data_IF_957204166484
#
_entry.id   IF_957204166484
#
_cell.length_a   1.000
_cell.length_b   1.000
_cell.length_c   1.000
_cell.angle_alpha   90.00
_cell.angle_beta   90.00
_cell.angle_gamma   90.00
#
_symmetry.space_group_name_H-M   'P 1'
#
loop_
_entity.id
_entity.type
_entity.pdbx_description
1 polymer ?
#
# COMPACT_ATOMS: atom_id res chain seq x y z
N UNK A 1 -16.76 -16.20 -12.86
CA UNK A 1 -16.97 -16.12 -11.27
C UNK A 1 -15.68 -17.42 -10.59
N UNK A 2 -14.74 -18.10 -11.25
CA UNK A 2 -13.82 -18.42 -10.85
C UNK A 2 -12.63 -17.40 -10.57
N UNK A 3 -12.30 -16.64 -11.65
CA UNK A 3 -11.48 -15.52 -11.85
C UNK A 3 -11.56 -14.23 -10.11
N UNK A 4 -12.77 -13.66 -10.04
CA UNK A 4 -12.73 -12.39 -9.31
C UNK A 4 -12.39 -13.11 -7.55
N UNK A 5 -12.83 -14.72 -7.26
CA UNK A 5 -12.00 -14.90 -5.92
C UNK A 5 -10.78 -15.24 -5.68
N UNK A 6 -10.43 -15.90 -6.65
CA UNK A 6 -8.75 -15.82 -6.90
C UNK A 6 -8.09 -14.20 -7.34
N UNK A 7 -8.40 -13.69 -7.53
CA UNK A 7 -7.93 -11.90 -7.42
C UNK A 7 -8.07 -11.37 -6.15
N UNK A 8 -9.31 -11.66 -5.38
CA UNK A 8 -9.67 -11.12 -4.43
C UNK A 8 -8.42 -11.57 -3.07
N UNK A 9 -8.26 -13.08 -3.19
CA UNK A 9 -7.47 -13.62 -2.46
C UNK A 9 -6.02 -12.86 -2.47
N UNK A 10 -5.83 -12.83 -3.76
CA UNK A 10 -4.27 -12.47 -4.38
C UNK A 10 -4.20 -11.07 -3.30
N UNK A 11 -5.28 -9.79 -3.60
CA UNK A 11 -5.48 -9.06 -3.04
C UNK A 11 -5.20 -8.96 -1.43
N UNK A 12 -5.87 -10.05 -1.12
CA UNK A 12 -5.65 -9.81 0.32
C UNK A 12 -4.13 -10.33 0.84
N UNK A 13 -3.69 -11.20 0.57
CA UNK A 13 -2.42 -11.63 0.65
C UNK A 13 -0.95 -10.78 0.26
N UNK A 14 -1.61 -9.77 -0.77
CA UNK A 14 -0.99 -8.74 -0.87
C UNK A 14 -0.65 -7.85 -0.35
N UNK A 15 -1.85 -7.04 0.72
CA UNK A 15 -2.08 -6.55 1.52
C UNK A 15 -1.50 -7.09 2.70
N UNK A 16 -2.08 -7.97 3.31
CA UNK A 16 -1.31 -8.64 4.78
C UNK A 16 0.17 -8.72 4.39
N UNK A 17 0.84 -9.20 3.19
CA UNK A 17 2.06 -8.82 2.96
C UNK A 17 2.99 -7.36 3.39
N UNK A 18 2.18 -6.62 2.78
CA UNK A 18 2.31 -5.16 2.98
C UNK A 18 2.45 -4.19 3.89
N UNK A 19 1.05 -5.09 5.28
CA UNK A 19 1.51 -4.57 6.34
C UNK A 19 2.47 -5.00 7.01
N UNK A 20 2.84 -6.23 6.77
CA UNK A 20 3.82 -7.31 6.90
C UNK A 20 5.42 -6.41 7.15
N UNK A 21 5.47 -6.25 5.87
CA UNK A 21 6.95 -5.44 5.51
C UNK A 21 7.35 -3.81 6.06
N UNK A 22 6.12 -3.28 6.01
CA UNK A 22 6.20 -1.97 6.42
C UNK A 22 6.63 -2.14 7.98
N UNK A 23 5.72 -2.94 8.86
CA UNK A 23 5.94 -2.91 10.33
C UNK A 23 7.08 -3.69 10.60
N UNK A 24 7.71 -4.43 10.00
CA UNK A 24 9.04 -4.80 10.06
C UNK A 24 10.19 -3.69 9.31
N UNK A 25 10.15 -2.78 8.43
CA UNK A 25 10.49 -1.34 7.81
C UNK A 25 10.54 -0.29 8.96
N UNK A 26 9.34 -0.49 10.27
CA UNK A 26 9.47 0.52 10.74
C UNK A 26 10.06 0.06 12.85
N UNK A 27 10.21 -1.56 12.72
CA UNK A 27 11.20 -2.33 13.11
C UNK A 27 12.77 -1.75 12.98
N UNK A 28 12.90 -1.68 12.11
CA UNK A 28 14.32 -2.02 11.58
C UNK A 28 14.74 -0.60 11.62
N UNK A 29 14.07 0.33 11.32
CA UNK A 29 14.27 1.76 11.27
C UNK A 29 14.31 2.24 12.62
N UNK A 30 13.70 2.33 13.44
CA UNK A 30 13.46 2.23 15.03
C UNK A 30 14.77 1.78 15.59
N UNK A 31 15.54 0.59 15.37
CA UNK A 31 16.81 0.13 15.36
C UNK A 31 17.54 0.81 15.34
N UNK A 32 17.93 1.49 14.28
CA UNK A 32 18.97 2.69 14.26
C UNK A 32 19.10 3.66 15.21
N UNK A 33 18.19 3.53 15.86
CA UNK A 33 18.19 4.35 17.59
C UNK A 33 17.84 6.31 17.03
N UNK A 34 17.23 6.34 16.03
CA UNK A 34 17.27 8.11 15.74
C UNK A 34 17.33 9.01 16.23
N UNK A 35 18.10 9.70 16.67
CA UNK A 35 18.30 10.48 16.80
C UNK A 35 16.97 11.90 16.10
N UNK A 36 16.09 12.32 17.08
CA UNK A 36 15.06 13.68 16.45
C UNK A 36 15.69 14.10 15.04
N UNK A 37 15.59 13.34 13.91
CA UNK A 37 16.13 14.36 13.09
C UNK A 37 14.64 14.08 11.95
N UNK A 38 14.47 14.99 11.04
CA UNK A 38 13.53 15.61 9.80
C UNK A 38 13.35 14.21 9.10
N UNK A 39 14.22 13.53 8.76
CA UNK A 39 14.34 12.84 7.47
C UNK A 39 14.05 11.65 7.86
N UNK A 40 14.37 11.05 9.22
CA UNK A 40 14.13 9.83 10.46
C UNK A 40 12.39 10.12 10.69
N UNK A 41 12.10 10.77 10.63
CA UNK A 41 10.92 11.13 11.52
C UNK A 41 9.87 10.69 10.04
N UNK A 42 10.35 11.61 8.34
CA UNK A 42 9.79 10.89 7.33
C UNK A 42 9.54 9.62 7.15
N UNK A 43 10.58 9.50 7.20
CA UNK A 43 10.87 7.58 6.78
C UNK A 43 10.14 6.58 7.65
N UNK A 44 9.67 6.93 9.12
CA UNK A 44 8.83 6.12 9.68
C UNK A 44 7.54 6.30 9.61
N UNK A 45 7.22 7.98 9.12
CA UNK A 45 6.19 7.89 8.89
C UNK A 45 5.40 7.48 6.86
N UNK A 46 6.12 7.57 6.76
CA UNK A 46 6.16 6.74 5.30
C UNK A 46 6.03 5.13 5.13
N UNK A 47 6.52 4.74 6.28
CA UNK A 47 6.47 3.29 6.70
C UNK A 47 4.89 2.61 7.11
N UNK A 48 4.42 3.90 8.11
CA UNK A 48 3.17 4.19 8.59
C UNK A 48 2.05 4.53 7.65
N UNK A 49 2.43 5.15 6.70
CA UNK A 49 1.14 5.44 5.70
C UNK A 49 1.17 3.67 4.94
N UNK A 50 1.95 3.49 4.81
CA UNK A 50 2.14 2.30 3.57
C UNK A 50 1.49 1.44 4.40
N UNK A 51 1.47 1.07 6.37
CA UNK A 51 0.68 0.01 6.95
C UNK A 51 -0.71 0.42 7.11
N UNK A 52 -1.24 1.82 7.15
CA UNK A 52 -2.58 2.38 7.46
C UNK A 52 -2.97 1.81 5.82
N UNK A 53 -2.45 2.10 4.92
CA UNK A 53 -3.16 1.70 3.46
C UNK A 53 -3.50 0.17 3.25
N UNK A 54 -2.22 -0.36 3.48
CA UNK A 54 -2.70 -2.18 3.93
C UNK A 54 -3.64 -2.33 4.76
N UNK A 55 -3.40 -2.06 5.60
CA UNK A 55 -4.87 -2.53 6.60
C UNK A 55 -5.81 -2.21 6.45
N UNK A 56 -6.18 -1.07 5.71
CA UNK A 56 -7.22 -0.85 5.46
C UNK A 56 -7.78 -1.42 3.80
N UNK A 57 -6.79 -2.02 3.31
CA UNK A 57 -7.30 -2.69 1.80
C UNK A 57 -8.04 -3.74 2.71
N UNK A 58 -6.98 -4.51 3.57
CA UNK A 58 -7.70 -5.89 4.03
C UNK A 58 -9.13 -5.71 5.06
N UNK A 59 -9.28 -4.27 5.37
CA UNK A 59 -10.87 -4.15 6.02
C UNK A 59 -11.78 -4.13 5.17
N UNK A 60 -11.45 -3.14 3.82
CA UNK A 60 -12.56 -3.31 3.06
C UNK A 60 -12.95 -1.69 3.22
N UNK A 61 -12.59 -0.88 4.16
CA UNK A 61 -12.79 0.41 4.82
C UNK A 61 -13.36 1.47 3.82
N UNK A 62 -13.16 0.95 2.33
CA UNK A 62 -12.86 2.27 1.62
C UNK A 62 -13.98 1.72 0.39
N UNK A 63 -14.83 0.43 0.50
CA UNK A 63 -15.82 0.26 -0.38
C UNK A 63 -17.54 0.75 -0.10
N UNK A 64 -17.49 1.54 1.01
CA UNK A 64 -18.97 1.89 1.62
C UNK A 64 -19.51 2.75 0.77
N UNK A 65 -21.02 2.32 -0.20
CA UNK A 65 -21.42 3.40 -1.20
C UNK A 65 -21.94 4.63 -0.82
N UNK A 66 -21.76 5.28 0.32
CA UNK A 66 -22.64 6.40 1.16
C UNK A 66 -22.01 7.46 -0.27
N UNK A 67 -22.57 8.83 0.45
CA UNK A 67 -22.23 9.79 -0.91
C UNK A 67 -21.35 10.43 -0.75
N UNK A 68 -19.87 9.75 -0.15
CA UNK A 68 -18.51 10.68 0.08
C UNK A 68 -17.64 9.42 -0.31
N UNK A 69 -18.40 7.98 -0.61
CA UNK A 69 -17.28 7.24 -0.99
C UNK A 69 -16.34 7.33 -1.97
N UNK A 70 -16.84 8.01 -3.03
CA UNK A 70 -16.19 8.14 -4.39
C UNK A 70 -15.19 9.33 -4.25
N UNK A 71 -15.55 10.36 -3.39
CA UNK A 71 -14.17 11.24 -3.05
C UNK A 71 -13.04 10.82 -1.88
N UNK A 72 -13.55 9.95 -1.07
CA UNK A 72 -12.39 9.03 -0.07
C UNK A 72 -11.64 7.94 -0.67
N UNK A 73 -12.76 7.40 -2.13
CA UNK A 73 -11.48 6.11 -2.55
C UNK A 73 -10.46 7.24 -3.52
N UNK A 74 -10.90 8.24 -3.91
CA UNK A 74 -10.23 9.06 -5.07
C UNK A 74 -9.01 9.24 -3.88
N UNK A 75 -9.18 9.79 -2.67
CA UNK A 75 -8.02 10.48 -1.92
C UNK A 75 -7.26 9.30 -1.34
N UNK A 76 -8.08 7.43 -1.18
CA UNK A 76 -6.86 6.56 -0.79
C UNK A 76 -6.15 6.39 -1.49
N UNK A 77 -6.84 6.21 -3.00
CA UNK A 77 -5.88 5.95 -4.30
C UNK A 77 -4.94 6.91 -4.39
N UNK A 78 -4.99 8.08 -4.51
CA UNK A 78 -4.01 9.17 -4.12
C UNK A 78 -2.94 9.02 -3.80
N UNK A 79 -3.42 8.77 -2.06
CA UNK A 79 -2.36 8.94 -0.92
C UNK A 79 -1.58 7.47 -1.15
N UNK A 80 -2.30 6.66 -1.70
CA UNK A 80 -1.40 5.02 -1.75
C UNK A 80 -0.20 5.53 -3.19
N UNK A 81 -0.50 5.99 -3.76
CA UNK A 81 0.16 6.45 -5.14
C UNK A 81 1.51 6.91 -4.42
N UNK A 82 0.85 8.04 -3.92
CA UNK A 82 2.26 9.58 -3.50
C UNK A 82 2.75 8.65 -2.56
N UNK A 83 2.55 7.70 -1.38
CA UNK A 83 3.06 7.11 -0.57
C UNK A 83 4.15 6.05 -1.42
N UNK A 84 3.26 5.30 -2.28
CA UNK A 84 4.70 4.30 -3.12
C UNK A 84 5.58 4.88 -3.50
N UNK A 85 5.33 5.91 -4.30
CA UNK A 85 6.41 6.79 -4.86
C UNK A 85 6.95 7.29 -4.20
N UNK A 86 7.31 8.44 -2.69
CA UNK A 86 8.13 8.69 -2.12
C UNK A 86 8.80 7.40 -1.62
N UNK A 87 7.53 6.28 -1.01
CA UNK A 87 8.37 4.92 -0.19
C UNK A 87 9.27 4.62 -1.58
N UNK A 88 9.43 4.00 -2.76
CA UNK A 88 10.17 3.71 -3.60
C UNK A 88 11.91 4.87 -3.88
N UNK A 89 11.50 5.86 -3.61
CA UNK A 89 12.38 7.16 -4.01
C UNK A 89 13.61 6.79 -2.48
N UNK A 90 12.89 6.31 -1.23
CA UNK A 90 13.67 6.08 0.04
C UNK A 90 14.42 5.00 0.06
N UNK A 91 13.42 4.08 -0.25
CA UNK A 91 14.39 2.94 -0.67
C UNK A 91 15.65 2.54 -1.50
N UNK A 92 15.08 3.76 -2.77
CA UNK A 92 16.43 4.01 -3.30
C UNK A 92 17.92 4.53 -2.71
N UNK A 93 17.48 5.31 -1.75
CA UNK A 93 18.37 6.48 -1.13
C UNK A 93 19.05 5.21 -0.45
N UNK A 94 18.30 4.81 0.50
CA UNK A 94 18.85 3.92 1.59
C UNK A 94 19.86 2.41 1.19
N UNK A 95 19.20 2.20 -0.11
CA UNK A 95 19.91 0.96 -0.81
C UNK A 95 21.59 1.66 -1.08
N UNK A 96 20.96 2.53 -2.28
CA UNK A 96 22.28 2.78 -2.86
C UNK A 96 23.14 4.10 -2.50
N UNK A 97 22.86 4.94 -1.72
CA UNK A 97 23.83 5.81 -1.07
C UNK A 97 23.32 5.75 0.75
N UNK A 98 23.69 4.37 1.47
CA UNK A 98 23.26 4.27 2.61
C UNK A 98 24.31 4.90 3.64
N UNK A 99 25.21 4.92 3.07
CA UNK A 99 26.47 5.81 4.36
C UNK A 99 26.19 7.94 4.34
N UNK A 100 25.66 8.09 3.08
CA UNK A 100 25.54 9.37 2.78
C UNK A 100 23.93 9.86 3.86
N UNK A 101 22.85 8.94 3.40
CA UNK A 101 21.63 8.86 4.41
C UNK A 101 21.36 8.37 5.47
N UNK A 102 22.25 7.50 6.03
CA UNK A 102 22.38 7.20 7.71
C UNK A 102 23.27 8.31 8.28
N UNK A 103 23.84 9.49 7.77
CA UNK A 103 23.89 10.63 8.10
C UNK A 103 23.35 11.57 8.29
N UNK A 104 22.55 11.73 7.19
CA UNK A 104 21.37 12.55 7.54
C UNK A 104 20.35 12.23 8.52
N UNK A 105 20.17 10.46 8.85
CA UNK A 105 19.57 9.95 9.64
C UNK A 105 19.37 10.87 10.81
N UNK A 106 20.75 10.53 11.33
CA UNK A 106 21.68 10.73 12.44
C UNK A 106 20.98 9.88 13.76
N UNK A 107 22.06 8.51 13.65
CA UNK A 107 21.77 7.27 13.56
C UNK A 107 22.77 7.30 14.88
N UNK A 108 22.55 6.70 16.27
CA UNK A 108 23.12 6.50 17.05
C UNK A 108 23.54 5.03 17.21
N UNK A 109 23.76 4.20 16.32
CA UNK A 109 23.73 2.68 16.14
C UNK A 109 25.40 3.07 15.35
N UNK A 110 26.67 2.15 15.79
CA UNK A 110 27.67 1.96 14.97
C UNK A 110 27.56 2.42 13.37
N UNK A 111 28.65 2.74 13.12
CA UNK A 111 28.03 2.99 11.52
C UNK A 111 28.33 1.78 10.80
N UNK A 112 29.20 0.60 11.45
CA UNK A 112 28.91 -1.06 10.03
C UNK A 112 27.45 -1.21 10.77
N UNK A 113 26.75 -1.56 11.96
CA UNK A 113 25.59 -1.87 11.92
C UNK A 113 24.44 -1.26 11.44
N UNK A 114 24.68 0.32 11.49
CA UNK A 114 23.45 1.12 11.05
C UNK A 114 23.57 0.90 9.81
N UNK A 115 24.60 0.69 8.35
CA UNK A 115 24.65 0.70 7.81
C UNK A 115 23.87 -0.81 6.90
N UNK A 116 23.85 -1.42 7.76
CA UNK A 116 23.48 -2.90 7.51
C UNK A 116 21.87 -2.97 7.60
N UNK A 117 21.47 -2.40 9.19
CA UNK A 117 20.00 -2.16 8.98
C UNK A 117 19.66 -1.38 7.84
N UNK A 118 20.13 -0.10 7.59
CA UNK A 118 19.54 0.24 6.25
C UNK A 118 19.37 -0.22 4.54
N UNK A 119 20.73 -0.80 4.72
CA UNK A 119 20.19 -1.70 3.51
C UNK A 119 19.01 -2.84 3.68
N UNK A 120 19.06 -3.18 4.65
CA UNK A 120 17.57 -3.76 4.98
C UNK A 120 16.34 -3.01 4.66
N UNK A 121 16.64 -1.95 5.23
CA UNK A 121 15.12 -0.95 5.06
C UNK A 121 15.07 -0.78 3.77
N UNK A 122 16.31 -0.67 2.80
CA UNK A 122 16.34 -0.33 1.32
C UNK A 122 15.51 -1.45 0.31
N UNK A 123 16.15 -2.83 1.09
CA UNK A 123 15.92 -3.98 0.15
C UNK A 123 14.59 -4.14 0.31
N UNK A 124 13.77 -3.73 1.65
CA UNK A 124 12.50 -4.78 2.25
C UNK A 124 11.65 -3.35 1.15
N UNK A 125 11.95 -1.90 1.55
CA UNK A 125 11.45 -0.67 0.80
C UNK A 125 11.63 -1.27 -0.43
N UNK A 126 11.58 -1.41 -0.97
CA UNK A 126 12.23 -1.90 -2.44
C UNK A 126 11.04 -3.07 -2.84
N UNK A 127 10.73 -3.67 -1.80
CA UNK A 127 9.90 -5.29 -2.28
C UNK A 127 8.46 -4.46 -1.75
N UNK A 128 8.72 -3.29 -0.53
CA UNK A 128 7.56 -2.84 -0.49
C UNK A 128 6.69 -2.17 -1.54
N UNK A 129 7.69 -1.33 -2.84
CA UNK A 129 7.09 -0.55 -3.53
C UNK A 129 6.69 -1.60 -4.65
N UNK A 130 7.18 -2.85 -5.12
CA UNK A 130 6.90 -3.20 -5.71
C UNK A 130 5.22 -4.09 -5.52
N UNK A 131 5.31 -4.36 -4.40
CA UNK A 131 3.89 -4.82 -3.67
C UNK A 131 2.89 -3.79 -3.39
N UNK A 132 3.20 -2.79 -3.57
CA UNK A 132 2.29 -1.66 -3.75
C UNK A 132 1.46 -1.35 -4.60
N UNK A 133 2.55 -0.98 -5.82
CA UNK A 133 1.48 -0.99 -7.56
C UNK A 133 1.00 -2.95 -7.67
N UNK A 134 1.34 -3.46 -6.87
CA UNK A 134 0.46 -5.01 -7.16
C UNK A 134 -0.70 -4.55 -6.33
N UNK A 135 -1.14 -4.39 -5.46
CA UNK A 135 -2.25 -4.12 -4.71
C UNK A 135 -2.98 -3.12 -5.27
N UNK A 136 -2.16 -1.67 -5.85
CA UNK A 136 -3.00 -0.72 -6.50
C UNK A 136 -3.72 -1.43 -8.06
N UNK A 137 -2.72 -2.06 -8.78
CA UNK A 137 -3.23 -2.73 -9.85
C UNK A 137 -4.85 -4.27 -9.46
N UNK A 138 -3.75 -4.94 -8.74
CA UNK A 138 -5.46 -6.24 -8.04
C UNK A 138 -6.41 -5.13 -7.52
N UNK A 139 -6.52 -3.93 -7.00
CA UNK A 139 -7.87 -3.23 -7.10
C UNK A 139 -8.30 -2.96 -7.68
N UNK A 140 -7.53 -2.39 -8.65
CA UNK A 140 -8.18 -1.53 -9.92
C UNK A 140 -8.84 -3.10 -10.92
N UNK A 141 -8.18 -4.18 -10.91
CA UNK A 141 -9.10 -5.11 -11.77
C UNK A 141 -10.15 -5.68 -10.76
N UNK A 142 -10.25 -5.76 -9.56
CA UNK A 142 -11.56 -6.43 -8.80
C UNK A 142 -12.35 -5.51 -9.28
N UNK A 143 -11.99 -3.89 -9.33
CA UNK A 143 -12.80 -3.17 -9.64
C UNK A 143 -13.80 -3.00 -10.62
N UNK A 144 -13.18 -3.23 -12.08
CA UNK A 144 -13.50 -4.21 -13.18
C UNK A 144 -14.58 -4.70 -13.05
N UNK A 145 -13.76 -5.72 -12.40
CA UNK A 145 -14.89 -7.14 -12.15
C UNK A 145 -16.29 -7.05 -11.43
N UNK A 146 -15.89 -6.00 -10.70
CA UNK A 146 -17.02 -5.78 -9.53
C UNK A 146 -18.17 -4.84 -10.72
N UNK A 147 -17.86 -3.94 -11.10
CA UNK A 147 -18.38 -3.00 -12.35
C UNK A 147 -19.20 -3.59 -13.09
N UNK A 148 -18.80 -4.79 -13.59
CA UNK A 148 -19.06 -5.47 -15.44
C UNK A 148 -19.97 -6.35 -14.26
N UNK A 149 -20.11 -6.67 -12.99
CA UNK A 149 -21.07 -8.02 -12.65
C UNK A 149 -22.36 -7.10 -12.05
N UNK A 150 -22.37 -5.53 -11.57
CA UNK A 150 -23.66 -4.97 -11.48
C UNK A 150 -24.49 -4.25 -12.85
N UNK A 151 -23.47 -4.48 -14.04
CA UNK A 151 -24.26 -4.01 -14.72
C UNK A 151 -24.93 -5.17 -15.80
N UNK A 152 -24.51 -6.69 -15.53
CA UNK A 152 -25.10 -7.56 -16.01
C UNK A 152 -26.38 -7.94 -15.05
N UNK A 153 -26.50 -7.65 -14.21
CA UNK A 153 -27.43 -8.03 -12.98
C UNK A 153 -28.70 -6.71 -13.56
N UNK A 154 -27.93 -5.47 -13.70
CA UNK A 154 -28.97 -4.33 -13.63
C UNK A 154 -29.72 -4.70 -14.98
N UNK A 155 -28.94 -4.81 -16.08
CA UNK A 155 -29.76 -5.49 -17.23
C UNK A 155 -30.76 -6.81 -17.72
N UNK A 156 -30.35 -7.49 -16.78
CA UNK A 156 -31.26 -8.91 -16.68
C UNK A 156 -32.21 -8.25 -15.49
N UNK A 157 -31.98 -7.64 -15.12
CA UNK A 157 -33.36 -6.86 -13.86
C UNK A 157 -34.57 -5.88 -14.77
N UNK A 158 -34.00 -5.27 -15.45
CA UNK A 158 -34.50 -4.78 -16.72
C UNK A 158 -35.66 -5.59 -17.45
N UNK A 159 -34.82 -6.50 -18.50
CA UNK A 159 -35.15 -7.42 -18.83
C UNK A 159 -36.33 -8.19 -18.65
N UNK A 160 -36.56 -9.00 -17.30
CA UNK A 160 -37.65 -8.64 -16.97
C UNK A 160 -38.75 -7.92 -16.25
N UNK A 161 -38.83 -6.74 -15.78
CA UNK A 161 -39.32 -5.99 -15.78
C UNK A 161 -40.47 -5.52 -16.49
N UNK A 162 -39.52 -5.71 -17.89
CA UNK A 162 -40.40 -5.36 -19.28
C UNK A 162 -41.12 -5.70 -20.21
N UNK A 163 -41.12 -7.90 -19.13
CA UNK A 163 -42.28 -8.47 -19.37
C UNK A 163 -43.26 -9.03 -19.31
N UNK A 164 -43.63 -7.79 -18.28
CA UNK A 164 -44.94 -7.43 -17.18
C UNK A 164 -45.50 -6.86 -18.02
N UNK A 165 -45.80 -6.05 -19.08
CA UNK A 165 -46.80 -4.97 -19.68
C UNK A 165 -47.59 -5.56 -20.53
N UNK A 166 -48.79 -6.76 -20.14
CA UNK A 166 -49.55 -7.06 -21.02
C UNK A 166 -51.11 -6.86 -20.39
#
# INVERSE_FOLDING_TARGET
>A
MAGGRAAHKAFLLCNYTLLGAASACIFLTLSLRLAPSPCGLLLVFLHALTAVFAAAGCSGSFTDGGAGAGRAHAAHTAGAVLTAIFQGAAALLAFTRTADFLAELRSYVREEDGEIILKLVGGLGTAIFVLEWAALALAFALRLDDDGAEEADGEYSKSWASGYHV
#
